data_IF_739690705575
#
_entry.id   IF_739690705575
#
_cell.length_a   1.000
_cell.length_b   1.000
_cell.length_c   1.000
_cell.angle_alpha   90.00
_cell.angle_beta   90.00
_cell.angle_gamma   90.00
#
_symmetry.space_group_name_H-M   'P 1'
#
loop_
_entity.id
_entity.type
_entity.pdbx_description
1 polymer ?
#
# COMPACT_ATOMS: atom_id res chain seq x y z
N UNK A 1 -6.04 8.40 4.41
CA UNK A 1 -6.23 7.34 3.83
C UNK A 1 -6.65 5.97 5.05
N UNK A 2 -7.24 4.55 4.60
CA UNK A 2 -6.74 3.76 6.17
C UNK A 2 -5.99 2.72 5.60
N UNK A 3 -5.14 2.48 6.32
CA UNK A 3 -4.02 1.77 6.58
C UNK A 3 -4.50 0.38 7.15
N UNK A 4 -4.72 -0.87 6.95
CA UNK A 4 -5.53 -2.06 7.80
C UNK A 4 -4.18 -3.06 7.63
N UNK A 5 -4.00 -2.81 9.03
CA UNK A 5 -2.61 -4.21 9.54
C UNK A 5 -3.20 -5.04 9.82
N UNK A 6 -2.44 -6.21 9.39
CA UNK A 6 -2.57 -7.48 10.23
C UNK A 6 -2.56 -7.42 11.49
N UNK A 7 -3.13 -8.65 11.88
CA UNK A 7 -2.67 -8.43 13.35
C UNK A 7 -1.25 -8.60 13.59
N UNK A 8 -0.56 -9.62 13.14
CA UNK A 8 0.73 -9.74 13.56
C UNK A 8 1.53 -8.09 13.16
N UNK A 9 1.30 -7.24 12.01
CA UNK A 9 1.79 -5.93 12.13
C UNK A 9 1.11 -5.12 12.87
N UNK A 10 0.69 -5.05 13.69
CA UNK A 10 -0.31 -4.23 14.57
C UNK A 10 0.16 -4.79 15.88
N UNK A 11 0.45 -5.96 16.03
CA UNK A 11 1.49 -5.91 17.35
C UNK A 11 3.04 -6.04 17.00
N UNK A 12 3.85 -6.13 15.82
CA UNK A 12 4.80 -5.71 15.48
C UNK A 12 5.47 -4.37 15.98
N UNK A 13 4.57 -3.46 15.57
CA UNK A 13 4.38 -2.10 15.45
C UNK A 13 4.14 -1.44 16.33
N UNK A 14 3.48 -1.96 17.34
CA UNK A 14 2.83 -1.51 18.09
C UNK A 14 1.43 -0.24 17.72
N UNK A 15 0.59 -0.71 16.80
CA UNK A 15 -0.28 0.33 16.12
C UNK A 15 -1.68 -0.16 16.99
N UNK A 16 -2.04 0.56 17.51
CA UNK A 16 -3.23 0.37 18.32
C UNK A 16 -4.37 0.53 17.21
N UNK A 17 -5.46 -0.17 17.94
CA UNK A 17 -7.23 -0.34 16.55
C UNK A 17 -7.32 0.92 17.34
N UNK A 18 -8.36 1.66 16.43
CA UNK A 18 -9.14 2.90 17.11
C UNK A 18 -9.68 2.92 18.19
N UNK A 19 -10.28 1.96 18.52
CA UNK A 19 -11.10 1.35 20.07
C UNK A 19 -10.31 1.25 20.94
N UNK A 20 -8.80 1.24 20.67
CA UNK A 20 -8.27 1.05 21.74
C UNK A 20 -7.19 2.22 22.34
N UNK A 21 -7.43 3.09 21.38
CA UNK A 21 -6.84 4.38 21.44
C UNK A 21 -7.15 5.24 22.85
N UNK A 22 -6.39 5.57 23.73
CA UNK A 22 -6.22 6.53 24.94
C UNK A 22 -6.53 7.62 24.62
N UNK A 23 -6.00 8.53 23.93
CA UNK A 23 -5.51 10.16 24.20
C UNK A 23 -6.98 9.94 22.70
N UNK A 24 -7.88 10.69 23.89
CA UNK A 24 -9.22 11.75 23.18
C UNK A 24 -9.13 12.38 21.88
N UNK A 25 -7.64 13.22 21.25
CA UNK A 25 -8.06 13.70 20.12
C UNK A 25 -6.80 12.67 19.37
N UNK A 26 -6.50 11.93 19.54
CA UNK A 26 -5.63 11.18 18.33
C UNK A 26 -6.78 10.14 18.64
N UNK A 27 -7.84 9.72 19.59
CA UNK A 27 -8.57 8.58 18.89
C UNK A 27 -9.72 9.44 17.83
N UNK A 28 -9.98 10.90 18.50
CA UNK A 28 -11.49 11.86 17.51
C UNK A 28 -10.94 11.71 16.43
N UNK A 29 -9.21 12.02 15.86
CA UNK A 29 -8.90 12.19 13.96
C UNK A 29 -9.41 11.06 13.87
N UNK A 30 -8.64 9.47 14.37
CA UNK A 30 -8.40 8.66 13.84
C UNK A 30 -9.76 8.17 13.23
N UNK A 31 -10.93 8.49 13.96
CA UNK A 31 -12.56 8.00 13.87
C UNK A 31 -13.03 8.70 12.81
N UNK A 32 -12.55 9.73 13.09
CA UNK A 32 -13.38 10.75 11.62
C UNK A 32 -12.89 10.78 10.45
N UNK A 33 -11.26 10.31 10.28
CA UNK A 33 -10.57 9.35 9.00
C UNK A 33 -10.99 8.41 8.69
N UNK A 34 -11.56 7.29 9.71
CA UNK A 34 -12.17 6.12 9.09
C UNK A 34 -13.54 6.14 9.01
N UNK A 35 -14.65 7.10 9.49
CA UNK A 35 -15.73 7.45 9.59
C UNK A 35 -16.00 7.88 8.13
N UNK A 36 -15.15 9.16 7.45
CA UNK A 36 -14.84 8.98 6.18
C UNK A 36 -14.69 8.60 5.00
N UNK A 37 -13.73 7.53 5.18
CA UNK A 37 -13.03 7.13 4.21
C UNK A 37 -13.30 5.39 3.96
N UNK A 38 -13.68 5.19 5.02
CA UNK A 38 -14.00 3.44 5.50
C UNK A 38 -15.05 3.03 3.60
N UNK A 39 -14.79 2.18 3.17
CA UNK A 39 -15.61 1.56 2.00
C UNK A 39 -14.92 2.07 0.80
N UNK A 40 -14.43 3.10 0.82
CA UNK A 40 -13.64 3.80 -0.40
C UNK A 40 -11.94 2.76 -0.63
N UNK A 41 -12.70 1.97 -1.79
CA UNK A 41 -11.64 1.25 -1.51
C UNK A 41 -10.28 2.13 -2.55
N UNK A 42 -10.33 3.25 -2.76
CA UNK A 42 -9.24 3.72 -3.61
C UNK A 42 -8.67 4.93 -2.31
N UNK A 43 -9.31 4.82 -1.08
CA UNK A 43 -8.46 5.40 0.16
C UNK A 43 -8.02 4.13 0.79
N UNK A 44 -7.88 2.76 0.46
CA UNK A 44 -8.05 2.07 1.69
C UNK A 44 -6.82 1.05 0.95
N UNK A 45 -5.54 0.89 2.19
CA UNK A 45 -4.88 -0.27 1.64
C UNK A 45 -4.60 -1.48 2.79
N UNK A 46 -3.68 -2.19 2.40
CA UNK A 46 -3.12 -3.40 3.29
C UNK A 46 -1.82 -3.15 3.96
N UNK A 47 -1.73 -3.82 5.01
CA UNK A 47 -0.09 -3.42 5.70
C UNK A 47 0.29 -4.75 5.90
N UNK A 48 1.02 -5.67 5.82
CA UNK A 48 1.35 -6.82 6.42
C UNK A 48 3.10 -7.06 6.29
N UNK A 49 3.27 -7.27 7.92
CA UNK A 49 5.09 -7.84 7.80
C UNK A 49 5.59 -9.21 7.34
N UNK A 50 6.60 -8.98 7.03
CA UNK A 50 7.29 -10.12 6.74
C UNK A 50 8.67 -9.98 6.93
N UNK A 51 9.33 -11.39 6.82
CA UNK A 51 11.01 -10.82 7.22
C UNK A 51 11.85 -11.78 5.67
N UNK A 52 12.64 -10.76 5.57
CA UNK A 52 13.68 -11.32 4.50
C UNK A 52 15.03 -10.34 5.01
N UNK A 53 15.95 -12.30 4.91
CA UNK A 53 17.22 -12.23 5.03
C UNK A 53 17.44 -12.02 6.86
N UNK A 54 16.56 -12.22 7.82
CA UNK A 54 16.79 -11.63 9.46
C UNK A 54 16.05 -10.08 9.56
N UNK A 55 15.97 -9.44 8.12
CA UNK A 55 15.19 -7.49 8.28
C UNK A 55 13.68 -8.37 8.39
N UNK A 56 12.78 -7.08 9.17
CA UNK A 56 11.86 -7.19 9.58
C UNK A 56 11.56 -6.20 8.11
N UNK A 57 10.42 -6.77 7.23
CA UNK A 57 10.04 -5.48 6.01
C UNK A 57 8.47 -5.72 6.11
N UNK A 58 7.69 -4.40 5.42
CA UNK A 58 6.77 -4.44 5.36
C UNK A 58 6.25 -4.25 4.41
N UNK A 59 5.06 -4.79 3.71
CA UNK A 59 4.41 -4.85 2.46
C UNK A 59 3.07 -3.99 2.60
N UNK A 60 2.84 -2.91 2.05
CA UNK A 60 1.67 -2.66 1.44
C UNK A 60 1.28 -3.10 0.20
N UNK A 61 -0.19 -2.79 0.46
CA UNK A 61 -1.04 -3.55 -1.00
C UNK A 61 -2.24 -2.15 -0.99
N UNK A 62 -2.65 -1.90 -2.13
CA UNK A 62 -3.74 -0.89 -2.22
C UNK A 62 -4.86 -1.68 -2.39
N UNK A 63 -5.97 -1.27 -2.15
CA UNK A 63 -7.11 -2.49 -1.79
C UNK A 63 -7.70 -2.59 -3.19
N UNK A 64 -7.97 -1.52 -4.28
CA UNK A 64 -8.59 -1.40 -5.50
C UNK A 64 -7.50 -1.96 -6.52
N UNK A 65 -6.61 -1.30 -6.48
CA UNK A 65 -5.81 -1.57 -7.99
C UNK A 65 -4.82 -2.87 -7.83
N UNK A 66 -4.26 -3.22 -6.42
CA UNK A 66 -3.59 -4.37 -6.09
C UNK A 66 -1.93 -3.86 -6.39
N UNK A 67 -1.20 -2.48 -6.39
CA UNK A 67 -0.37 -1.78 -6.24
C UNK A 67 -0.21 -2.52 -5.08
N UNK A 68 1.48 -2.83 -5.33
CA UNK A 68 2.15 -3.43 -3.92
C UNK A 68 3.60 -2.57 -3.67
N UNK A 69 3.98 -1.96 -2.17
CA UNK A 69 4.88 -1.22 -2.30
C UNK A 69 5.82 -2.58 -1.15
N UNK A 70 6.93 -2.72 -1.43
CA UNK A 70 8.26 -3.43 -0.33
C UNK A 70 8.99 -2.39 0.39
N UNK A 71 9.10 -2.32 1.95
CA UNK A 71 9.81 -1.46 2.80
C UNK A 71 10.75 -2.51 3.51
N UNK A 72 12.22 -2.29 3.18
CA UNK A 72 12.96 -3.14 4.08
C UNK A 72 13.23 -2.47 5.39
N UNK A 73 13.75 -3.38 6.03
CA UNK A 73 14.20 -3.01 7.52
C UNK A 73 13.19 -1.59 8.39
N UNK A 74 12.24 -2.01 7.78
CA UNK A 74 10.64 -0.81 8.46
C UNK A 74 11.12 -1.32 9.72
N UNK A 75 10.69 0.02 10.48
CA UNK A 75 11.02 0.27 11.62
C UNK A 75 9.82 0.59 12.46
N UNK A 76 9.39 0.72 13.86
CA UNK A 76 8.08 1.05 14.64
C UNK A 76 7.62 2.42 14.70
N UNK A 77 9.49 3.46 14.47
CA UNK A 77 9.55 5.22 14.61
C UNK A 77 9.27 5.69 12.91
N UNK A 78 8.77 4.86 11.80
CA UNK A 78 8.73 5.12 10.68
C UNK A 78 6.89 4.92 10.36
N UNK A 79 6.10 4.00 10.99
CA UNK A 79 4.96 4.14 11.02
C UNK A 79 4.14 5.84 10.68
N UNK A 80 4.39 6.73 11.60
CA UNK A 80 4.36 8.10 10.97
C UNK A 80 3.86 8.46 9.73
N UNK A 81 5.16 8.52 8.97
CA UNK A 81 5.27 8.29 7.78
C UNK A 81 5.06 7.54 6.98
N UNK A 82 4.56 6.54 7.04
CA UNK A 82 4.12 5.31 5.95
C UNK A 82 3.13 5.81 5.18
N UNK A 83 2.13 7.14 4.55
CA UNK A 83 1.90 7.77 3.88
C UNK A 83 2.66 8.38 2.97
N UNK A 84 3.45 9.10 3.92
CA UNK A 84 4.40 9.80 3.02
C UNK A 84 5.85 8.90 1.98
N UNK A 85 5.60 7.59 2.85
CA UNK A 85 6.69 6.51 2.19
C UNK A 85 6.28 6.15 0.99
N UNK A 86 4.53 6.04 0.99
CA UNK A 86 3.61 5.17 -0.30
C UNK A 86 3.29 6.68 -1.18
N UNK A 87 3.32 7.67 -0.75
CA UNK A 87 3.35 8.83 -1.28
C UNK A 87 4.69 8.95 -2.48
N UNK A 88 5.78 8.78 -2.06
CA UNK A 88 7.00 8.70 -2.57
C UNK A 88 7.02 7.15 -3.74
N UNK A 89 6.82 6.12 -3.07
CA UNK A 89 6.46 5.16 -4.40
C UNK A 89 5.12 5.55 -5.35
N UNK A 90 4.54 5.85 -5.14
CA UNK A 90 3.55 6.36 -6.41
C UNK A 90 4.01 7.58 -6.98
N UNK A 91 4.25 8.58 -6.51
CA UNK A 91 4.97 9.91 -7.18
C UNK A 91 6.07 8.91 -8.43
N UNK A 92 6.76 8.41 -7.58
CA UNK A 92 7.92 7.75 -9.13
C UNK A 92 8.02 6.37 -9.90
N UNK A 93 6.37 5.54 -9.73
CA UNK A 93 5.86 5.19 -10.59
C UNK A 93 5.29 5.60 -11.47
N UNK A 94 4.77 7.24 -11.52
CA UNK A 94 4.17 7.97 -12.27
C UNK A 94 5.10 9.34 -12.97
N UNK A 95 6.71 9.10 -12.37
CA UNK A 95 7.32 10.43 -12.43
C UNK A 95 7.10 10.77 -14.17
N UNK A 96 7.02 10.13 -14.93
CA UNK A 96 7.13 10.80 -16.35
C UNK A 96 5.69 10.80 -16.86
N UNK A 97 4.43 10.83 -15.86
CA UNK A 97 3.04 11.52 -16.41
C UNK A 97 2.31 12.72 -15.36
N UNK A 98 3.20 13.69 -15.90
CA UNK A 98 2.13 15.02 -15.55
C UNK A 98 1.03 14.93 -14.93
N UNK A 99 -0.37 14.37 -15.80
CA UNK A 99 -1.03 14.47 -15.25
C UNK A 99 -1.85 14.10 -13.98
N UNK A 100 -1.00 12.72 -13.92
CA UNK A 100 -0.96 12.26 -12.84
C UNK A 100 -0.18 12.37 -11.92
N UNK A 101 0.92 13.04 -11.57
CA UNK A 101 1.81 13.75 -10.76
C UNK A 101 0.24 14.90 -9.83
N UNK A 102 -0.57 15.46 -11.01
CA UNK A 102 -1.26 16.27 -10.13
C UNK A 102 -2.19 16.19 -9.67
N UNK A 103 -3.05 14.92 -10.07
CA UNK A 103 -3.66 13.75 -9.35
C UNK A 103 -3.39 13.37 -8.14
N UNK A 104 -1.92 12.80 -8.12
CA UNK A 104 -1.60 12.28 -6.60
C UNK A 104 -1.64 13.10 -6.06
N UNK A 105 -0.96 14.68 -6.37
CA UNK A 105 -0.65 15.74 -5.38
C UNK A 105 -1.89 15.89 -4.39
N UNK A 106 -3.39 15.83 -5.68
CA UNK A 106 -4.54 16.31 -4.61
C UNK A 106 -4.97 14.95 -4.19
N UNK A 107 -4.83 13.96 -4.60
CA UNK A 107 -5.53 12.87 -3.60
C UNK A 107 -4.36 13.00 -2.17
N UNK A 108 -2.96 13.40 -2.12
CA UNK A 108 -2.85 13.39 -0.97
C UNK A 108 -2.76 14.96 -0.13
N UNK A 109 -3.16 15.28 -0.33
CA UNK A 109 -3.15 16.65 0.07
C UNK A 109 -5.21 16.67 0.60
N UNK A 110 -5.81 15.73 0.36
CA UNK A 110 -6.98 15.28 0.38
C UNK A 110 -7.10 14.32 1.34
N UNK A 111 -6.40 13.75 1.84
CA UNK A 111 -6.51 12.06 1.92
C UNK A 111 -5.25 11.78 2.54
N UNK A 112 -4.47 12.94 2.83
CA UNK A 112 -2.87 11.98 3.02
C UNK A 112 -2.78 11.59 4.46
N UNK A 113 -3.73 12.49 5.18
CA UNK A 113 -3.19 12.08 6.98
C UNK A 113 -3.98 10.37 6.32
N UNK A 114 -3.59 9.56 8.10
CA UNK A 114 -3.93 8.22 7.95
C UNK A 114 -4.01 7.97 9.38
N UNK A 115 -5.33 6.75 9.16
CA UNK A 115 -5.84 5.93 10.53
C UNK A 115 -5.36 4.69 10.40
N UNK A 116 -5.00 3.18 11.67
CA UNK A 116 -5.15 2.39 11.26
C UNK A 116 -5.91 1.60 11.80
N UNK A 117 -6.63 0.55 11.16
CA UNK A 117 -7.61 -0.63 11.97
C UNK A 117 -6.76 -2.08 11.51
N UNK A 118 -7.79 -3.24 11.85
CA UNK A 118 -7.27 -4.66 11.71
C UNK A 118 -7.40 -5.02 10.40
N UNK A 119 -6.97 -5.18 9.46
CA UNK A 119 -7.13 -6.19 7.99
C UNK A 119 -7.90 -7.17 8.33
N UNK A 120 -8.90 -7.63 7.79
CA UNK A 120 -9.84 -8.45 7.63
C UNK A 120 -10.39 -9.02 5.99
N UNK A 121 -9.87 -7.73 5.17
CA UNK A 121 -10.02 -8.43 3.89
C UNK A 121 -9.28 -9.62 3.46
N UNK A 122 -10.28 -10.66 3.17
CA UNK A 122 -9.77 -12.05 2.65
C UNK A 122 -8.78 -12.29 1.37
N UNK A 123 -9.58 -11.04 0.08
CA UNK A 123 -8.41 -11.17 -1.02
C UNK A 123 -7.40 -10.63 -1.05
N UNK A 124 -7.51 -9.52 0.10
CA UNK A 124 -6.25 -8.23 0.01
C UNK A 124 -4.96 -9.22 0.36
N UNK A 125 -5.18 -10.26 1.35
CA UNK A 125 -4.60 -10.88 1.93
C UNK A 125 -4.17 -12.17 1.51
N UNK A 126 -4.93 -12.67 0.57
CA UNK A 126 -4.55 -13.28 -0.37
C UNK A 126 -3.27 -13.15 -1.48
N UNK A 127 -4.05 -11.67 -2.46
CA UNK A 127 -2.96 -11.03 -2.83
C UNK A 127 -1.77 -10.88 -2.45
N UNK A 128 -1.67 -10.79 -0.77
CA UNK A 128 -0.47 -10.49 -0.59
C UNK A 128 0.55 -11.33 -0.23
N UNK A 129 -0.15 -12.57 -0.23
CA UNK A 129 0.65 -13.94 0.60
C UNK A 129 0.87 -14.32 -1.34
N UNK A 130 0.49 -14.25 -2.16
CA UNK A 130 0.37 -14.64 -3.31
C UNK A 130 1.84 -13.54 -3.68
N UNK A 131 1.89 -12.45 -3.84
CA UNK A 131 3.35 -11.73 -4.36
C UNK A 131 4.40 -12.04 -2.88
N UNK A 132 3.91 -12.42 -1.75
CA UNK A 132 5.49 -12.78 -1.17
C UNK A 132 5.81 -13.50 -1.56
N UNK A 133 4.91 -14.84 -1.92
CA UNK A 133 5.49 -16.15 -2.66
C UNK A 133 6.63 -16.43 -3.80
N UNK A 134 5.46 -15.57 -4.56
CA UNK A 134 5.89 -15.39 -6.11
C UNK A 134 7.30 -14.91 -6.38
N UNK A 135 6.99 -13.43 -5.77
CA UNK A 135 8.31 -12.52 -6.33
C UNK A 135 8.98 -12.56 -5.27
N UNK A 136 8.94 -12.86 -3.94
CA UNK A 136 10.13 -12.70 -2.84
C UNK A 136 10.74 -13.70 -2.65
N UNK A 137 10.09 -14.82 -2.73
CA UNK A 137 10.61 -16.27 -1.74
C UNK A 137 10.74 -16.95 -3.20
N UNK A 138 10.23 -16.84 -4.40
CA UNK A 138 10.46 -17.92 -5.14
C UNK A 138 11.81 -17.70 -6.27
N UNK A 139 10.84 -16.44 -6.73
CA UNK A 139 11.75 -15.25 -7.70
C UNK A 139 13.09 -14.93 -7.09
N UNK A 140 13.43 -14.88 -6.48
CA UNK A 140 14.49 -14.09 -5.23
C UNK A 140 14.73 -12.84 -5.84
N UNK A 141 13.23 -12.35 -6.04
CA UNK A 141 13.42 -10.93 -6.66
C UNK A 141 13.96 -9.61 -5.93
N UNK A 142 14.04 -9.68 -4.82
CA UNK A 142 15.11 -8.62 -3.82
C UNK A 142 16.93 -9.13 -3.76
N UNK A 143 16.79 -10.29 -3.99
CA UNK A 143 18.43 -10.35 -3.84
C UNK A 143 19.29 -10.25 -5.18
N UNK A 144 18.16 -9.98 -6.51
CA UNK A 144 18.56 -9.80 -7.64
C UNK A 144 19.31 -8.19 -8.19
N UNK A 145 18.70 -7.83 -6.47
CA UNK A 145 18.65 -6.40 -6.75
C UNK A 145 19.38 -5.16 -5.24
N UNK A 146 20.32 -6.47 -4.76
CA UNK A 146 21.27 -6.19 -3.82
C UNK A 146 22.58 -5.83 -4.67
N UNK A 147 22.63 -4.43 -4.60
CA UNK A 147 24.57 -3.81 -4.86
C UNK A 147 25.57 -4.49 -3.92
N UNK A 148 26.78 -4.45 -4.82
CA UNK A 148 27.94 -4.74 -4.20
C UNK A 148 28.19 -4.53 -2.34
N UNK A 149 27.65 -3.02 -1.85
CA UNK A 149 27.44 -2.58 -0.93
C UNK A 149 26.79 -2.96 -0.08
N UNK A 150 25.47 -4.26 -0.41
CA UNK A 150 24.53 -4.92 0.16
C UNK A 150 23.08 -3.72 0.50
N UNK A 151 23.19 -2.92 -0.49
CA UNK A 151 22.32 -1.95 0.44
C UNK A 151 20.73 -2.09 -1.12
N UNK A 152 19.49 -1.65 -1.16
CA UNK A 152 18.67 -1.96 -1.71
C UNK A 152 18.11 -0.94 -2.54
N UNK A 153 17.83 -0.49 -3.49
CA UNK A 153 16.91 1.11 -4.08
C UNK A 153 15.67 0.39 -4.11
N UNK A 154 14.94 1.12 -3.03
CA UNK A 154 13.55 0.21 -2.90
C UNK A 154 12.59 1.17 -3.70
N UNK A 155 13.01 2.19 -4.07
CA UNK A 155 12.33 2.94 -4.94
C UNK A 155 12.58 2.03 -6.35
N UNK A 156 13.16 2.00 -7.39
CA UNK A 156 13.37 1.02 -8.41
C UNK A 156 12.95 0.16 -7.90
N UNK A 157 13.32 -0.80 -6.87
CA UNK A 157 12.17 -2.19 -6.79
C UNK A 157 11.21 -2.29 -7.34
N UNK A 158 10.89 -1.15 -5.99
CA UNK A 158 9.11 -1.25 -6.00
C UNK A 158 8.73 -0.68 -7.48
N UNK A 159 9.25 0.20 -8.42
CA UNK A 159 8.85 0.41 -9.54
C UNK A 159 8.58 -0.93 -10.56
N UNK A 160 9.74 -1.64 -10.79
CA UNK A 160 10.06 -3.17 -11.26
C UNK A 160 8.92 -4.23 -11.22
N UNK A 161 8.44 -3.95 -9.61
CA UNK A 161 7.38 -5.11 -8.77
C UNK A 161 5.79 -4.04 -9.31
N UNK A 162 5.53 -3.30 -9.46
CA UNK A 162 4.40 -2.84 -10.61
C UNK A 162 4.13 -2.85 -11.16
N UNK A 163 5.10 -2.45 -12.44
CA UNK A 163 5.60 -2.50 -14.00
C UNK A 163 5.17 -3.76 -14.44
N UNK A 164 5.75 -4.98 -14.14
CA UNK A 164 5.83 -6.49 -14.20
C UNK A 164 5.07 -7.26 -13.97
N UNK A 165 4.64 -6.66 -12.75
CA UNK A 165 3.66 -7.77 -11.85
C UNK A 165 2.38 -7.43 -12.67
N UNK A 166 1.53 -8.53 -12.57
CA UNK A 166 0.63 -9.12 -13.53
C UNK A 166 -1.15 -9.19 -12.15
N UNK A 167 -1.97 -8.92 -11.84
CA UNK A 167 -3.17 -9.21 -11.18
C UNK A 167 -4.17 -10.51 -12.08
N UNK A 168 -4.37 -11.41 -11.17
CA UNK A 168 -5.74 -11.43 -12.20
C UNK A 168 -6.86 -11.75 -10.88
N UNK A 169 -8.34 -11.34 -11.48
CA UNK A 169 -9.16 -11.12 -10.23
C UNK A 169 -10.47 -12.00 -11.33
N UNK A 170 -11.16 -12.80 -10.25
CA UNK A 170 -12.45 -12.99 -10.94
C UNK A 170 -13.55 -12.24 -11.09
N UNK A 171 -14.07 -11.59 -12.39
CA UNK A 171 -14.96 -10.52 -12.29
C UNK A 171 -16.37 -11.59 -13.03
N UNK A 172 -17.62 -11.62 -12.30
CA UNK A 172 -18.53 -12.23 -12.67
C UNK A 172 -18.42 -13.58 -13.59
N UNK A 173 -17.52 -14.11 -12.79
CA UNK A 173 -17.06 -16.22 -13.28
C UNK A 173 -15.96 -15.87 -14.36
N UNK A 174 -15.84 -14.71 -14.97
CA UNK A 174 -14.46 -15.23 -15.81
C UNK A 174 -13.38 -14.38 -14.94
N UNK A 175 -12.10 -15.05 -15.08
CA UNK A 175 -11.13 -14.66 -15.03
C UNK A 175 -10.54 -13.17 -15.65
N UNK A 176 -9.73 -11.86 -15.25
CA UNK A 176 -9.57 -11.11 -15.80
C UNK A 176 -8.07 -10.65 -15.22
N UNK A 177 -7.50 -10.20 -16.22
CA UNK A 177 -6.16 -10.13 -15.69
C UNK A 177 -5.69 -8.57 -16.15
N UNK A 178 -4.73 -7.65 -15.16
CA UNK A 178 -4.62 -6.93 -15.12
C UNK A 178 -3.60 -6.23 -14.56
N UNK A 179 -2.75 -5.23 -15.35
CA UNK A 179 -1.62 -4.31 -14.28
C UNK A 179 -1.98 -3.47 -13.49
N UNK A 180 -1.35 -3.87 -12.12
CA UNK A 180 -1.58 -2.57 -10.97
C UNK A 180 -1.53 -1.23 -11.43
N UNK A 181 -0.73 -1.16 -11.76
CA UNK A 181 -0.19 0.51 -12.01
C UNK A 181 -1.25 0.99 -13.19
N UNK A 182 -1.93 0.20 -13.95
CA UNK A 182 -2.54 1.23 -14.94
C UNK A 182 -3.67 1.13 -14.47
N UNK A 183 -4.33 0.42 -13.44
CA UNK A 183 -5.35 0.57 -12.89
C UNK A 183 -5.44 1.21 -11.74
N UNK A 184 -4.67 1.28 -11.03
CA UNK A 184 -4.86 2.47 -10.44
C UNK A 184 -4.90 3.98 -11.01
N UNK A 185 -4.19 4.15 -12.21
CA UNK A 185 -4.01 5.15 -13.10
C UNK A 185 -5.78 5.37 -13.32
N UNK A 186 -6.30 4.47 -14.02
CA UNK A 186 -7.73 4.50 -14.27
C UNK A 186 -8.71 4.82 -13.16
N UNK A 187 -8.39 4.18 -12.41
CA UNK A 187 -9.69 4.40 -11.09
C UNK A 187 -9.16 6.05 -10.13
N UNK A 188 -7.74 6.29 -10.54
CA UNK A 188 -7.78 7.62 -9.84
C UNK A 188 -8.09 8.77 -10.47
N UNK A 189 -8.45 8.20 -12.05
CA UNK A 189 -9.02 9.31 -13.12
C UNK A 189 -10.62 9.72 -12.83
N UNK A 190 -11.04 8.09 -12.89
CA UNK A 190 -12.90 8.11 -12.55
C UNK A 190 -13.27 8.64 -11.12
N UNK A 191 -12.40 8.66 -10.10
CA UNK A 191 -12.23 9.02 -8.95
C UNK A 191 -12.71 10.76 -8.68
N UNK A 192 -11.35 11.22 -9.56
CA UNK A 192 -12.26 12.64 -9.71
C UNK A 192 -12.50 13.50 -10.76
N UNK A 193 -12.88 12.57 -11.72
CA UNK A 193 -13.78 12.97 -12.73
C UNK A 193 -15.65 13.33 -12.36
N UNK A 194 -15.68 12.27 -11.31
CA UNK A 194 -17.18 12.41 -10.28
C UNK A 194 -16.97 13.13 -9.41
N UNK A 195 -16.26 14.05 -9.37
CA UNK A 195 -15.80 14.94 -8.07
C UNK A 195 -16.07 16.43 -8.73
N UNK A 196 -16.27 16.10 -9.68
CA UNK A 196 -16.61 17.84 -10.58
C UNK A 196 -17.97 18.08 -11.55
N UNK A 197 -19.18 16.92 -11.19
CA UNK A 197 -20.12 17.38 -11.26
C UNK A 197 -21.38 17.67 -10.24
#
# INVERSE_FOLDING_TARGET
>A
MIIYGTKQTMERYGIPQIKVIQDLKQKEKATNIYDAEHGDRMLEWGAKVFYFERRKCLQVCHFASKITFVFLDFKKKEIPALSSLIARCMFALYEDKPDMQKLLNRLWEEHGETCFDKLTDRKVISTMNYFQSAYIEFSGLLYNWIDEAGAIDMIKINKIINEDHIVSEKINGKTDYYFPIKKFEELLKEYYADATL
#
